data_IF_281736564100
#
_entry.id   IF_281736564100
#
_cell.length_a   1.000
_cell.length_b   1.000
_cell.length_c   1.000
_cell.angle_alpha   90.00
_cell.angle_beta   90.00
_cell.angle_gamma   90.00
#
_symmetry.space_group_name_H-M   'P 1'
#
loop_
_entity.id
_entity.type
_entity.pdbx_description
1 polymer ?
#
# COMPACT_ATOMS: atom_id res chain seq x y z
N UNK A 1 14.20 -18.35 10.47
CA UNK A 1 13.22 -17.52 10.71
C UNK A 1 12.12 -17.66 9.98
N UNK A 2 11.44 -17.01 10.21
CA UNK A 2 10.18 -16.65 9.35
C UNK A 2 10.12 -15.04 9.54
N UNK A 3 9.97 -15.14 7.87
CA UNK A 3 9.90 -13.36 7.36
C UNK A 3 8.11 -12.88 7.40
N UNK A 4 8.40 -11.97 8.52
CA UNK A 4 7.41 -11.36 8.60
C UNK A 4 7.10 -10.37 7.82
N UNK A 5 5.60 -9.91 7.16
CA UNK A 5 5.83 -8.64 6.75
C UNK A 5 4.61 -7.91 7.19
N UNK A 6 4.63 -6.66 6.62
CA UNK A 6 3.07 -6.18 7.17
C UNK A 6 2.21 -6.28 5.97
N UNK A 7 0.77 -6.21 6.50
CA UNK A 7 0.29 -5.88 4.89
C UNK A 7 -0.72 -4.74 5.44
N UNK A 8 -1.32 -3.82 4.58
CA UNK A 8 -1.65 -2.61 4.38
C UNK A 8 -2.64 -2.65 3.62
N UNK A 9 -3.92 -2.14 4.34
CA UNK A 9 -5.00 -2.05 3.36
C UNK A 9 -4.97 -0.38 3.56
N UNK A 10 -5.17 -0.25 2.41
CA UNK A 10 -5.15 1.56 1.98
C UNK A 10 -6.53 1.63 1.49
N UNK A 11 -7.57 2.45 1.53
CA UNK A 11 -8.92 2.38 1.01
C UNK A 11 -9.45 3.96 0.65
N UNK A 12 -10.13 4.60 0.19
CA UNK A 12 -9.85 5.87 -0.14
C UNK A 12 -9.87 6.43 -2.12
N UNK A 13 -9.88 7.95 -2.02
CA UNK A 13 -9.71 7.91 -3.25
C UNK A 13 -8.33 7.58 -4.29
N UNK A 14 -7.89 7.58 -5.27
CA UNK A 14 -7.44 7.31 -6.23
C UNK A 14 -6.12 7.66 -6.26
N UNK A 15 -6.00 9.26 -6.00
CA UNK A 15 -5.02 10.35 -5.64
C UNK A 15 -4.48 10.38 -4.29
N UNK A 16 -5.39 9.59 -3.89
CA UNK A 16 -5.21 9.57 -2.19
C UNK A 16 -4.03 8.53 -1.95
N UNK A 17 -4.56 7.45 -2.34
CA UNK A 17 -4.01 5.99 -2.35
C UNK A 17 -2.40 6.39 -2.95
N UNK A 18 -2.47 6.83 -3.98
CA UNK A 18 -1.17 7.23 -4.92
C UNK A 18 -0.60 8.03 -4.25
N UNK A 19 -0.83 9.34 -3.03
CA UNK A 19 0.00 9.68 -2.63
C UNK A 19 0.61 8.64 -1.38
N UNK A 20 -0.21 8.36 -0.81
CA UNK A 20 0.45 7.55 0.24
C UNK A 20 1.37 6.16 0.00
N UNK A 21 1.00 6.05 -1.44
CA UNK A 21 2.21 5.11 -2.49
C UNK A 21 3.89 5.42 -2.23
N UNK A 22 3.04 6.58 -2.70
CA UNK A 22 4.20 6.99 -3.42
C UNK A 22 5.68 7.36 -1.83
N UNK A 23 4.53 7.99 -0.55
CA UNK A 23 5.44 8.34 0.63
C UNK A 23 5.88 6.68 0.74
N UNK A 24 5.63 5.53 1.07
CA UNK A 24 5.78 4.48 1.41
C UNK A 24 7.12 4.21 0.52
N UNK A 25 7.22 4.64 -1.16
CA UNK A 25 7.86 3.89 -1.97
C UNK A 25 9.33 4.48 -1.95
N UNK A 26 9.18 5.78 -1.07
CA UNK A 26 10.14 6.96 -0.88
C UNK A 26 10.81 6.86 0.43
N UNK A 27 10.44 6.11 1.35
CA UNK A 27 10.41 6.24 2.62
C UNK A 27 11.76 5.10 3.33
N UNK A 28 12.83 5.64 3.32
CA UNK A 28 13.97 5.21 3.59
C UNK A 28 14.05 3.45 4.86
N UNK A 29 13.26 3.70 5.36
CA UNK A 29 12.98 2.95 6.42
C UNK A 29 11.80 1.67 6.36
N UNK A 30 11.53 1.76 5.33
CA UNK A 30 10.09 0.73 4.68
C UNK A 30 10.77 0.43 2.92
N UNK A 31 10.94 -0.84 3.30
CA UNK A 31 10.44 -1.71 1.70
C UNK A 31 9.50 -2.03 1.28
N UNK A 32 8.67 -1.65 0.31
CA UNK A 32 7.83 -2.44 -0.33
C UNK A 32 7.97 -3.42 -0.94
N UNK A 33 7.16 -4.52 -0.75
CA UNK A 33 7.69 -5.55 -1.56
C UNK A 33 6.25 -6.21 -2.58
N UNK A 34 5.62 -4.89 -1.98
CA UNK A 34 4.66 -5.58 -3.78
C UNK A 34 3.30 -4.37 -3.29
N UNK A 35 2.69 -4.04 -4.32
CA UNK A 35 0.81 -3.47 -4.58
C UNK A 35 0.04 -3.87 -5.13
N UNK A 36 -0.73 -4.19 -5.06
CA UNK A 36 -1.99 -5.06 -5.16
C UNK A 36 -2.43 -3.51 -6.61
N UNK A 37 -3.10 -4.26 -7.33
CA UNK A 37 -3.45 -3.36 -8.33
C UNK A 37 -5.13 -2.60 -7.55
N UNK A 38 -5.95 -1.41 -7.59
CA UNK A 38 -6.67 -1.06 -7.26
C UNK A 38 -8.10 -1.75 -7.52
N UNK A 39 -8.46 -1.83 -6.63
CA UNK A 39 -10.26 -2.74 -6.25
C UNK A 39 -10.86 -1.34 -6.10
N UNK A 40 -12.12 -1.69 -6.74
CA UNK A 40 -13.14 -0.64 -6.85
C UNK A 40 -13.79 -0.67 -5.87
N UNK A 41 -14.55 -0.13 -5.02
CA UNK A 41 -15.46 -0.29 -4.03
C UNK A 41 -16.55 -0.73 -4.45
N UNK A 42 -17.53 -1.52 -3.84
CA UNK A 42 -18.90 -1.97 -4.37
C UNK A 42 -19.92 -0.62 -4.14
N UNK A 43 -20.47 -0.43 -5.16
CA UNK A 43 -21.28 0.54 -5.26
C UNK A 43 -20.89 2.05 -4.89
N UNK A 44 -19.42 2.32 -5.68
CA UNK A 44 -19.14 3.43 -5.84
C UNK A 44 -17.80 3.24 -6.97
N UNK A 45 -17.75 4.39 -7.71
CA UNK A 45 -16.46 4.55 -8.50
C UNK A 45 -15.46 5.33 -8.05
N UNK A 46 -16.23 6.03 -6.83
CA UNK A 46 -14.84 6.85 -6.16
C UNK A 46 -14.12 6.27 -5.14
N UNK A 47 -14.13 5.46 -4.92
CA UNK A 47 -13.43 4.53 -3.76
C UNK A 47 -13.22 3.87 -4.29
N UNK A 48 -11.48 3.16 -3.77
CA UNK A 48 -10.84 2.16 -4.07
C UNK A 48 -10.27 1.82 -3.07
N UNK A 49 -9.41 0.11 -2.87
CA UNK A 49 -8.75 -0.11 -2.00
C UNK A 49 -7.82 -0.62 -2.62
N UNK A 50 -6.41 -0.66 -2.23
CA UNK A 50 -5.18 -1.36 -2.23
C UNK A 50 -4.57 -2.09 -1.47
N UNK A 51 -4.32 -3.33 -1.66
CA UNK A 51 -2.93 -3.91 -0.58
C UNK A 51 -1.52 -3.90 -0.91
N UNK A 52 -1.60 -4.07 -0.08
CA UNK A 52 0.09 -3.59 -0.03
C UNK A 52 0.99 -4.15 0.88
N UNK A 53 1.99 -5.09 0.46
CA UNK A 53 3.11 -5.33 1.48
C UNK A 53 4.40 -4.98 2.03
N UNK A 54 4.92 -5.01 3.03
CA UNK A 54 6.49 -4.36 3.48
C UNK A 54 6.68 -4.53 4.49
N UNK A 55 8.07 -4.27 4.67
CA UNK A 55 9.04 -4.79 5.90
C UNK A 55 9.40 -3.94 5.99
N UNK A 56 10.39 -3.39 7.06
CA UNK A 56 11.11 -2.55 7.72
C UNK A 56 12.49 -2.53 6.90
N UNK A 57 12.88 -2.25 6.57
CA UNK A 57 14.11 -2.16 5.73
C UNK A 57 15.21 -1.30 6.66
N UNK A 58 16.29 -2.69 6.67
CA UNK A 58 17.11 -2.72 7.44
C UNK A 58 18.26 -2.08 6.74
N UNK A 59 19.41 -1.72 7.82
CA UNK A 59 20.40 -1.13 6.92
C UNK A 59 21.36 -2.26 6.83
#
# INVERSE_FOLDING_TARGET
RRHEMLKIRMQGMTSDIEWFQKILEEDKRIRVLGISEPFANKGTNKYFRVYAEVNKKEK
#
